data_IF_534118197190
#
_entry.id   IF_534118197190
#
_cell.length_a   1.000
_cell.length_b   1.000
_cell.length_c   1.000
_cell.angle_alpha   90.00
_cell.angle_beta   90.00
_cell.angle_gamma   90.00
#
_symmetry.space_group_name_H-M   'P 1'
#
loop_
_entity.id
_entity.type
_entity.pdbx_description
1 polymer ?
#
# COMPACT_ATOMS: atom_id res chain seq x y z
N UNK A 1 -53.43 -2.16 51.83
CA UNK A 1 -54.83 -2.24 51.42
C UNK A 1 -54.32 -2.70 49.92
N UNK A 2 -54.58 -3.58 49.54
CA UNK A 2 -54.48 -4.00 47.73
C UNK A 2 -55.77 -3.66 47.01
N UNK A 3 -56.00 -2.64 45.96
CA UNK A 3 -56.96 -1.93 45.41
C UNK A 3 -56.48 -3.36 43.94
N UNK A 4 -57.15 -4.10 43.85
CA UNK A 4 -57.11 -4.92 42.82
C UNK A 4 -58.24 -4.33 41.16
N UNK A 5 -57.14 -4.25 40.22
CA UNK A 5 -57.77 -3.86 38.83
C UNK A 5 -58.13 -5.10 37.93
N UNK A 6 -59.25 -5.53 37.63
CA UNK A 6 -60.40 -6.31 37.20
C UNK A 6 -59.44 -6.65 35.46
N UNK A 7 -59.19 -7.48 34.94
CA UNK A 7 -58.78 -7.70 33.46
C UNK A 7 -59.86 -7.45 32.70
N UNK A 8 -59.98 -6.81 31.69
CA UNK A 8 -60.79 -6.68 30.47
C UNK A 8 -60.04 -7.75 29.32
N UNK A 9 -61.05 -8.45 28.63
CA UNK A 9 -60.58 -9.38 28.22
C UNK A 9 -61.21 -9.42 27.08
N UNK A 10 -59.23 -8.78 26.53
CA UNK A 10 -58.95 -8.60 24.92
C UNK A 10 -59.26 -9.86 24.09
N UNK A 11 -60.39 -10.24 24.00
CA UNK A 11 -60.50 -11.47 23.02
C UNK A 11 -61.74 -11.13 22.03
N UNK A 12 -61.93 -9.85 21.21
CA UNK A 12 -63.62 -9.24 20.82
C UNK A 12 -62.79 -8.71 19.36
N UNK A 13 -62.28 -8.62 18.96
CA UNK A 13 -61.51 -7.74 17.83
C UNK A 13 -60.70 -8.38 17.11
N UNK A 14 -60.33 -9.62 16.88
CA UNK A 14 -59.90 -10.24 15.64
C UNK A 14 -60.51 -11.16 14.93
N UNK A 15 -62.27 -10.60 14.99
CA UNK A 15 -63.13 -11.70 13.99
C UNK A 15 -63.82 -10.97 13.12
N UNK A 16 -63.13 -9.81 12.06
CA UNK A 16 -64.04 -9.04 11.27
C UNK A 16 -62.88 -8.64 10.21
N UNK A 17 -61.82 -9.54 10.11
CA UNK A 17 -61.29 -8.61 9.00
C UNK A 17 -60.69 -9.93 8.11
N UNK A 18 -61.35 -11.33 7.73
CA UNK A 18 -60.69 -12.50 7.03
C UNK A 18 -62.07 -12.30 5.71
N UNK A 19 -61.89 -11.25 4.91
CA UNK A 19 -62.76 -11.04 3.39
C UNK A 19 -60.89 -11.84 2.88
N UNK A 20 -61.20 -13.07 2.20
CA UNK A 20 -59.78 -13.56 1.42
C UNK A 20 -60.59 -12.72 -0.04
N UNK A 21 -59.55 -11.79 -0.24
CA UNK A 21 -58.78 -12.06 -1.19
C UNK A 21 -58.63 -13.14 -2.17
N UNK A 22 -59.44 -13.37 -3.02
CA UNK A 22 -59.04 -14.16 -3.98
C UNK A 22 -57.99 -14.03 -4.88
N UNK A 23 -57.14 -13.70 -4.87
CA UNK A 23 -56.18 -13.80 -5.58
C UNK A 23 -56.01 -14.38 -6.99
N UNK A 24 -57.00 -13.28 -8.11
CA UNK A 24 -57.16 -14.26 -9.38
C UNK A 24 -56.06 -14.32 -10.15
N UNK A 25 -55.38 -15.99 -10.16
CA UNK A 25 -54.09 -16.04 -10.61
C UNK A 25 -53.85 -16.15 -12.46
N UNK A 26 -55.13 -15.37 -12.80
CA UNK A 26 -55.39 -15.47 -14.15
C UNK A 26 -55.09 -13.66 -15.00
N UNK A 27 -54.81 -13.23 -14.10
CA UNK A 27 -54.09 -11.55 -14.53
C UNK A 27 -53.17 -11.22 -14.03
N UNK A 28 -51.93 -11.98 -14.02
CA UNK A 28 -50.67 -11.78 -14.31
C UNK A 28 -50.19 -10.97 -15.23
N UNK A 29 -50.88 -9.53 -15.40
CA UNK A 29 -50.80 -9.13 -17.13
C UNK A 29 -49.29 -8.83 -17.14
N UNK A 30 -48.97 -9.01 -18.45
CA UNK A 30 -48.05 -8.91 -19.18
C UNK A 30 -47.02 -7.67 -19.13
N UNK A 31 -48.26 -6.74 -18.64
CA UNK A 31 -47.01 -5.57 -18.29
C UNK A 31 -46.44 -5.46 -16.73
N UNK A 32 -46.86 -5.92 -15.85
CA UNK A 32 -46.32 -6.14 -14.66
C UNK A 32 -45.06 -7.43 -14.58
N UNK A 33 -45.13 -8.26 -15.80
CA UNK A 33 -43.46 -8.99 -15.79
C UNK A 33 -42.85 -8.14 -16.85
N UNK A 34 -42.99 -7.47 -17.83
CA UNK A 34 -42.51 -6.74 -18.22
C UNK A 34 -41.59 -5.40 -17.20
N UNK A 35 -42.74 -4.81 -16.22
CA UNK A 35 -42.03 -4.15 -15.57
C UNK A 35 -40.65 -4.23 -14.45
N UNK A 36 -41.24 -5.63 -13.69
CA UNK A 36 -40.17 -6.52 -13.05
C UNK A 36 -38.97 -6.66 -13.88
N UNK A 37 -39.21 -7.33 -14.96
CA UNK A 37 -38.00 -7.34 -15.73
C UNK A 37 -37.06 -6.39 -16.03
N UNK A 38 -37.80 -5.31 -16.25
CA UNK A 38 -36.99 -3.86 -17.24
C UNK A 38 -36.40 -3.23 -15.56
N UNK A 39 -37.24 -3.77 -14.08
CA UNK A 39 -35.94 -2.87 -13.19
C UNK A 39 -35.29 -4.09 -13.04
N UNK A 40 -35.40 -5.22 -12.91
CA UNK A 40 -33.98 -6.54 -12.51
C UNK A 40 -32.99 -6.05 -13.34
N UNK A 41 -33.26 -5.29 -14.99
CA UNK A 41 -32.19 -5.21 -15.86
C UNK A 41 -31.73 -3.79 -15.70
N UNK A 42 -32.79 -2.66 -14.99
CA UNK A 42 -31.75 -1.90 -15.11
C UNK A 42 -31.12 -1.85 -13.09
N UNK A 43 -30.91 -2.89 -12.28
CA UNK A 43 -30.44 -2.90 -10.98
C UNK A 43 -29.14 -3.29 -11.57
N UNK A 44 -28.81 -4.62 -12.66
CA UNK A 44 -27.82 -5.18 -13.10
C UNK A 44 -27.14 -4.11 -13.78
N UNK A 45 -27.63 -2.90 -14.20
CA UNK A 45 -26.42 -2.38 -15.21
C UNK A 45 -26.24 -1.31 -14.11
N UNK A 46 -26.81 -0.77 -12.94
CA UNK A 46 -26.39 -0.02 -12.06
C UNK A 46 -25.20 -0.68 -11.40
N UNK A 47 -25.05 -2.11 -11.43
CA UNK A 47 -23.80 -2.70 -10.50
C UNK A 47 -22.53 -2.78 -10.75
N UNK A 48 -22.21 -1.88 -12.83
CA UNK A 48 -20.98 -2.45 -13.26
C UNK A 48 -20.01 -0.73 -13.11
N UNK A 49 -20.33 0.23 -12.42
CA UNK A 49 -19.73 1.72 -11.94
C UNK A 49 -18.84 0.98 -11.26
N UNK A 50 -17.45 0.24 -11.97
CA UNK A 50 -16.11 1.03 -11.18
C UNK A 50 -15.95 1.81 -11.33
N UNK A 51 -15.86 2.55 -10.55
CA UNK A 51 -15.11 3.54 -9.93
C UNK A 51 -13.48 3.60 -11.10
N UNK A 52 -13.25 4.26 -11.53
CA UNK A 52 -12.03 4.38 -12.16
C UNK A 52 -11.08 4.93 -11.12
N UNK A 53 -10.59 3.66 -9.81
CA UNK A 53 -9.61 3.78 -9.05
C UNK A 53 -8.46 4.80 -9.79
N UNK A 54 -8.51 6.30 -8.96
CA UNK A 54 -7.49 7.19 -8.87
C UNK A 54 -6.68 7.21 -8.60
N UNK A 55 -5.58 6.35 -9.92
CA UNK A 55 -3.72 6.32 -9.47
C UNK A 55 -3.37 7.13 -9.44
N UNK A 56 -2.13 7.49 -8.52
CA UNK A 56 -0.89 8.81 -8.66
C UNK A 56 0.21 8.20 -9.25
N UNK A 57 0.85 8.59 -10.26
CA UNK A 57 2.40 8.56 -10.99
C UNK A 57 3.07 9.18 -10.40
N UNK A 58 4.10 9.14 -9.61
CA UNK A 58 5.28 9.82 -8.89
C UNK A 58 6.35 9.73 -8.79
N UNK A 59 7.23 10.46 -8.94
CA UNK A 59 9.18 10.06 -9.38
C UNK A 59 9.38 9.88 -7.72
N UNK A 60 8.35 10.51 -6.70
CA UNK A 60 8.73 10.52 -5.01
C UNK A 60 7.60 10.29 -4.12
N UNK A 61 7.37 10.29 -2.80
CA UNK A 61 6.28 10.34 -1.78
C UNK A 61 6.68 11.58 -0.77
N UNK A 62 5.84 11.70 -0.96
CA UNK A 62 5.76 13.11 0.23
C UNK A 62 4.04 12.81 1.15
N UNK A 63 4.41 12.37 2.69
CA UNK A 63 3.36 12.04 3.70
C UNK A 63 2.88 14.06 3.39
N UNK A 64 2.81 14.51 3.65
CA UNK A 64 2.33 15.56 3.86
C UNK A 64 1.97 16.96 2.57
N UNK A 65 2.04 16.11 1.38
CA UNK A 65 1.40 17.08 0.39
C UNK A 65 2.51 16.84 -0.80
N UNK A 66 2.68 18.09 -1.66
CA UNK A 66 3.34 18.10 -2.67
C UNK A 66 5.24 18.03 -2.66
N UNK A 67 5.93 17.13 -3.29
CA UNK A 67 7.04 17.15 -3.51
C UNK A 67 8.20 18.39 -3.83
N UNK A 68 9.00 19.04 -3.56
CA UNK A 68 9.60 20.22 -3.67
C UNK A 68 10.54 20.10 -4.99
N UNK A 69 10.98 18.81 -5.52
CA UNK A 69 11.83 19.01 -6.17
C UNK A 69 10.84 18.15 -7.28
N UNK A 70 11.21 19.00 -8.65
CA UNK A 70 10.41 18.60 -9.35
C UNK A 70 11.15 17.00 -10.49
N UNK A 71 10.41 16.39 -11.17
CA UNK A 71 10.55 14.75 -11.80
C UNK A 71 12.04 14.67 -12.12
N UNK A 72 12.43 16.00 -12.89
CA UNK A 72 13.62 16.40 -13.49
C UNK A 72 14.60 16.94 -12.93
N UNK A 73 14.53 16.98 -11.98
CA UNK A 73 15.90 17.97 -10.72
C UNK A 73 17.17 17.35 -11.40
N UNK A 74 18.24 18.05 -11.57
CA UNK A 74 19.44 17.32 -11.88
C UNK A 74 20.20 16.86 -10.68
N UNK A 75 19.63 17.70 -9.60
CA UNK A 75 20.52 17.53 -8.26
C UNK A 75 20.02 18.09 -7.43
N UNK A 76 20.16 17.45 -5.87
CA UNK A 76 19.38 17.56 -4.58
C UNK A 76 20.19 19.99 -4.58
N UNK A 77 19.24 20.41 -3.82
CA UNK A 77 19.73 22.07 -3.69
C UNK A 77 21.21 22.22 -3.02
N UNK A 78 21.30 21.43 -1.96
CA UNK A 78 22.55 21.53 -1.49
C UNK A 78 23.63 20.93 -1.77
N UNK A 79 23.65 19.91 -2.83
CA UNK A 79 24.94 19.20 -3.59
C UNK A 79 25.54 20.59 -4.12
N UNK A 80 27.00 20.27 -4.01
CA UNK A 80 27.87 21.07 -4.73
C UNK A 80 27.88 20.24 -6.04
N UNK A 81 27.59 20.61 -7.16
CA UNK A 81 27.51 19.80 -8.55
C UNK A 81 29.43 19.65 -8.81
N UNK A 82 29.63 20.75 -8.75
CA UNK A 82 31.25 20.81 -8.87
C UNK A 82 32.18 19.92 -8.36
N UNK A 83 31.99 19.58 -7.19
CA UNK A 83 32.83 19.32 -6.25
C UNK A 83 33.51 17.77 -6.54
N UNK A 84 34.49 17.84 -6.70
CA UNK A 84 35.41 16.42 -7.16
C UNK A 84 34.97 15.18 -6.97
N UNK A 85 34.83 14.05 -7.57
CA UNK A 85 34.55 13.14 -7.08
C UNK A 85 35.83 11.63 -7.15
N UNK A 86 35.21 11.20 -5.94
CA UNK A 86 36.62 10.43 -4.80
C UNK A 86 37.46 11.02 -3.98
N UNK A 87 38.20 10.68 -3.59
CA UNK A 87 39.11 10.71 -2.22
C UNK A 87 38.85 9.93 -1.04
N UNK A 88 39.59 10.16 0.01
CA UNK A 88 39.55 9.35 1.07
C UNK A 88 38.69 10.20 2.13
N UNK A 89 37.79 9.55 2.50
CA UNK A 89 37.43 10.26 3.71
C UNK A 89 37.54 9.42 5.31
N UNK A 90 37.92 9.85 6.40
CA UNK A 90 38.54 9.06 7.91
C UNK A 90 37.17 9.57 8.83
N UNK A 91 36.60 8.49 9.29
CA UNK A 91 35.47 8.91 10.77
C UNK A 91 35.82 8.11 11.85
N UNK A 92 35.58 8.89 12.59
CA UNK A 92 35.41 8.34 14.13
C UNK A 92 34.17 7.63 14.24
N UNK A 93 34.54 6.55 14.70
CA UNK A 93 33.71 5.49 15.49
C UNK A 93 33.55 4.87 16.30
N UNK A 94 33.25 4.52 17.59
CA UNK A 94 33.38 4.01 19.03
C UNK A 94 33.54 2.69 18.84
N UNK A 95 34.36 2.34 19.86
CA UNK A 95 33.95 0.77 19.65
C UNK A 95 34.70 0.01 18.41
N UNK A 96 34.27 -1.27 18.31
CA UNK A 96 35.00 -2.52 17.31
C UNK A 96 34.01 -2.55 16.42
N UNK A 97 34.40 -3.48 15.20
CA UNK A 97 33.63 -4.20 14.10
C UNK A 97 34.07 -5.77 13.97
N UNK A 98 33.32 -6.53 13.80
CA UNK A 98 33.48 -8.21 13.52
C UNK A 98 32.80 -8.38 11.82
N UNK A 99 32.24 -7.62 11.23
CA UNK A 99 31.15 -8.25 9.88
C UNK A 99 31.19 -6.29 9.20
N UNK A 100 31.39 -6.75 8.07
CA UNK A 100 30.79 -5.46 7.16
C UNK A 100 29.38 -6.10 6.67
N UNK A 101 28.67 -6.41 7.19
CA UNK A 101 26.89 -6.95 6.90
C UNK A 101 26.36 -6.14 8.09
N UNK A 102 25.52 -4.79 7.60
CA UNK A 102 25.28 -4.00 8.15
C UNK A 102 23.32 -5.05 8.74
N UNK A 103 23.22 -6.03 8.03
CA UNK A 103 22.13 -6.72 8.56
C UNK A 103 22.46 -8.54 9.48
N UNK A 104 23.58 -8.45 10.05
CA UNK A 104 24.06 -9.29 10.41
C UNK A 104 23.24 -9.32 11.63
N UNK A 105 22.58 -11.07 11.97
CA UNK A 105 22.13 -11.17 13.85
C UNK A 105 23.04 -11.10 14.14
N UNK A 106 24.10 -11.55 14.11
CA UNK A 106 25.48 -11.96 15.55
C UNK A 106 26.53 -10.95 14.95
N UNK A 107 27.46 -10.64 16.00
CA UNK A 107 28.44 -9.89 15.74
C UNK A 107 28.08 -8.34 15.32
N UNK A 108 28.94 -7.53 15.33
CA UNK A 108 28.71 -6.03 15.06
C UNK A 108 29.36 -5.31 13.95
N UNK A 109 28.52 -4.93 13.03
CA UNK A 109 28.58 -4.55 11.64
C UNK A 109 29.87 -2.94 11.95
N UNK A 110 30.61 -3.12 10.72
CA UNK A 110 31.21 -2.00 10.86
C UNK A 110 30.72 -0.38 10.56
N UNK A 111 31.02 1.06 10.47
CA UNK A 111 30.64 2.31 10.68
C UNK A 111 30.47 2.15 9.12
N UNK A 112 29.54 2.47 8.57
CA UNK A 112 29.40 3.08 6.88
C UNK A 112 28.92 1.40 6.41
N UNK A 113 29.13 0.43 6.88
CA UNK A 113 28.55 -1.15 6.52
C UNK A 113 27.57 -1.30 5.57
N UNK A 114 26.37 0.47 6.02
CA UNK A 114 25.54 0.09 4.92
C UNK A 114 25.52 1.15 3.86
N UNK A 115 26.75 1.98 3.99
CA UNK A 115 26.64 2.95 2.73
C UNK A 115 26.93 2.22 1.38
N UNK A 116 27.12 1.34 0.96
CA UNK A 116 27.08 0.19 -0.06
C UNK A 116 25.92 0.02 -0.56
N UNK A 117 24.54 -0.09 0.12
CA UNK A 117 23.14 -0.80 -0.32
C UNK A 117 22.70 1.02 -0.51
N UNK A 118 21.57 0.58 -1.40
CA UNK A 118 20.54 1.56 -2.05
C UNK A 118 19.43 1.13 -1.76
N UNK A 119 18.24 1.77 -1.94
CA UNK A 119 17.29 1.64 -1.33
C UNK A 119 16.09 1.73 -2.37
N UNK A 120 14.88 1.59 -2.91
CA UNK A 120 14.31 1.93 -3.89
C UNK A 120 13.89 3.27 -3.92
N UNK A 121 13.47 4.07 -2.55
CA UNK A 121 13.61 5.61 -2.30
C UNK A 121 14.53 6.24 -1.49
N UNK A 122 14.70 7.08 -1.41
CA UNK A 122 15.75 7.92 -0.40
C UNK A 122 15.68 9.48 0.00
N UNK A 123 15.73 9.82 1.37
CA UNK A 123 15.27 10.87 1.64
C UNK A 123 16.16 12.35 1.06
N UNK A 124 15.76 13.50 1.44
CA UNK A 124 16.69 14.51 1.76
C UNK A 124 16.75 15.16 2.72
N UNK A 125 17.62 16.17 2.77
CA UNK A 125 18.40 16.95 3.90
C UNK A 125 17.72 17.69 4.41
N UNK A 126 17.19 18.57 3.44
CA UNK A 126 15.80 19.40 3.18
C UNK A 126 14.45 19.51 2.92
N UNK A 127 13.74 18.36 2.90
CA UNK A 127 12.79 18.24 3.17
C UNK A 127 12.24 17.16 3.97
N UNK A 128 11.34 17.51 4.65
CA UNK A 128 10.77 16.45 5.61
C UNK A 128 9.97 15.64 5.24
N UNK A 129 9.97 14.65 5.50
CA UNK A 129 8.78 13.22 5.47
C UNK A 129 8.45 13.22 3.59
N UNK A 130 9.81 13.35 2.74
CA UNK A 130 9.82 13.27 1.53
C UNK A 130 10.39 12.16 1.31
N UNK A 131 10.59 11.41 0.02
CA UNK A 131 11.49 10.05 -0.58
C UNK A 131 10.94 10.43 -2.55
N UNK A 132 12.17 9.79 -2.28
CA UNK A 132 12.15 10.40 -3.98
C UNK A 132 13.44 8.95 -4.74
N UNK A 133 12.92 8.79 -5.80
CA UNK A 133 13.29 7.82 -6.04
C UNK A 133 14.88 7.72 -6.48
N UNK A 134 15.33 6.37 -6.18
CA UNK A 134 16.95 6.01 -6.11
C UNK A 134 17.20 4.67 -6.61
N UNK A 135 16.67 3.36 -6.41
CA UNK A 135 16.70 2.21 -7.37
C UNK A 135 15.32 2.61 -8.38
N UNK A 136 14.06 3.00 -7.81
CA UNK A 136 13.44 3.55 -8.50
C UNK A 136 12.94 4.49 -9.04
N UNK A 137 12.36 4.33 -10.47
CA UNK A 137 12.27 6.15 -10.88
C UNK A 137 11.56 6.46 -10.82
N UNK A 138 10.32 5.79 -10.42
CA UNK A 138 8.77 6.27 -9.88
C UNK A 138 8.15 5.32 -9.27
N UNK A 139 7.27 5.91 -8.46
CA UNK A 139 5.79 4.71 -8.14
C UNK A 139 4.40 5.16 -8.37
N UNK A 140 3.54 4.09 -8.25
CA UNK A 140 2.46 4.03 -8.47
C UNK A 140 1.41 3.89 -7.49
N UNK A 141 0.76 4.33 -7.03
CA UNK A 141 -0.36 3.82 -5.68
C UNK A 141 -1.72 4.53 -5.69
N UNK A 142 -2.59 3.92 -5.20
CA UNK A 142 -4.00 4.43 -5.30
C UNK A 142 -4.17 5.25 -3.97
N UNK A 143 -5.25 6.33 -4.43
CA UNK A 143 -5.57 7.30 -3.26
C UNK A 143 -6.29 6.76 -2.46
N UNK A 144 -6.17 5.57 -1.92
CA UNK A 144 -6.45 4.72 -0.58
C UNK A 144 -5.00 4.18 0.29
N UNK A 145 -4.03 4.22 -0.49
CA UNK A 145 -2.77 3.54 -0.40
C UNK A 145 -3.00 2.35 0.16
N UNK A 146 -3.61 1.41 -0.46
CA UNK A 146 -3.86 -0.35 -0.56
C UNK A 146 -2.93 -0.99 -0.72
N UNK A 147 -1.80 -0.43 -2.14
CA UNK A 147 -0.95 -1.00 -2.60
C UNK A 147 0.37 0.17 -3.05
N UNK A 148 1.26 -0.66 -3.66
CA UNK A 148 2.30 0.42 -4.09
C UNK A 148 2.90 -0.65 -4.91
N UNK A 149 3.19 0.07 -6.39
CA UNK A 149 4.42 -0.35 -7.38
C UNK A 149 5.53 0.72 -7.49
N UNK A 150 6.47 -0.39 -7.67
CA UNK A 150 8.14 0.71 -8.03
C UNK A 150 8.16 0.36 -9.13
N UNK A 151 8.34 0.86 -10.19
CA UNK A 151 9.12 1.22 -11.33
C UNK A 151 10.42 1.40 -11.13
N UNK A 152 11.46 0.42 -11.34
CA UNK A 152 13.17 -0.02 -11.11
C UNK A 152 13.60 0.86 -12.41
N UNK A 153 14.56 1.61 -12.19
CA UNK A 153 15.45 2.00 -13.40
C UNK A 153 16.45 1.28 -14.36
N UNK A 154 15.97 1.20 -15.36
CA UNK A 154 16.92 0.58 -16.45
C UNK A 154 18.21 0.72 -15.83
N UNK A 155 18.60 1.56 -16.50
CA UNK A 155 20.50 1.65 -15.50
C UNK A 155 20.74 1.52 -14.01
N UNK A 156 19.90 1.05 -13.25
CA UNK A 156 20.47 0.33 -11.71
C UNK A 156 20.94 -1.05 -12.24
N UNK A 157 22.25 -1.13 -12.14
CA UNK A 157 23.10 -1.95 -11.64
C UNK A 157 23.72 -2.64 -10.06
N UNK A 158 23.65 -3.57 -9.79
CA UNK A 158 24.64 -3.93 -8.85
C UNK A 158 26.19 -3.70 -9.36
N UNK A 159 27.11 -3.68 -7.96
CA UNK A 159 28.58 -3.65 -8.52
C UNK A 159 29.17 -4.15 -9.18
N UNK A 160 28.68 -5.34 -9.47
CA UNK A 160 29.61 -6.41 -10.56
C UNK A 160 28.85 -6.14 -12.03
N UNK A 161 28.17 -5.31 -12.51
CA UNK A 161 27.86 -4.81 -13.48
C UNK A 161 26.14 -5.14 -13.67
N UNK A 162 25.54 -6.15 -13.05
CA UNK A 162 24.47 -6.99 -13.14
C UNK A 162 23.15 -6.56 -13.04
N UNK A 163 22.15 -6.24 -14.02
CA UNK A 163 21.21 -5.40 -13.68
C UNK A 163 20.17 -5.75 -12.43
N UNK A 164 19.57 -4.48 -11.63
CA UNK A 164 18.84 -5.17 -10.59
C UNK A 164 17.24 -5.43 -11.47
N UNK A 165 16.94 -5.97 -10.81
CA UNK A 165 15.70 -6.75 -11.23
C UNK A 165 14.56 -7.18 -10.12
N UNK A 166 13.19 -6.90 -10.33
CA UNK A 166 11.52 -6.82 -9.26
C UNK A 166 12.10 -8.21 -9.05
N UNK A 167 12.84 -9.10 -9.26
CA UNK A 167 13.17 -10.61 -8.38
C UNK A 167 13.84 -10.06 -7.65
N UNK A 168 14.97 -9.72 -8.03
CA UNK A 168 16.14 -9.36 -6.78
C UNK A 168 15.52 -8.28 -5.55
N UNK A 169 14.42 -7.55 -5.80
CA UNK A 169 14.23 -6.75 -4.70
C UNK A 169 12.76 -7.70 -3.88
N UNK A 170 12.27 -8.76 -4.36
CA UNK A 170 11.00 -9.20 -3.96
C UNK A 170 11.82 -10.40 -2.81
N UNK A 171 13.23 -11.24 -3.75
CA UNK A 171 13.99 -12.12 -2.72
C UNK A 171 14.10 -11.05 -1.49
N UNK A 172 14.84 -9.90 -1.76
CA UNK A 172 15.72 -9.57 -0.12
C UNK A 172 14.52 -9.04 0.57
N UNK A 173 13.33 -8.50 0.14
CA UNK A 173 12.07 -8.43 0.97
C UNK A 173 12.02 -10.26 1.30
N UNK A 174 11.97 -11.08 0.99
CA UNK A 174 11.55 -12.24 1.33
C UNK A 174 12.61 -12.81 2.15
N UNK A 175 13.99 -12.37 2.14
CA UNK A 175 14.58 -12.74 2.86
C UNK A 175 14.73 -12.11 4.47
N UNK A 176 14.61 -10.88 4.57
CA UNK A 176 14.21 -10.08 5.58
C UNK A 176 13.11 -10.29 6.31
N UNK A 177 12.12 -10.93 5.75
CA UNK A 177 10.78 -11.62 6.33
C UNK A 177 10.94 -12.98 6.72
N UNK A 178 11.86 -13.87 6.74
CA UNK A 178 12.75 -14.82 7.18
C UNK A 178 13.76 -15.37 7.63
N UNK A 179 14.57 -14.57 7.14
CA UNK A 179 15.85 -14.70 8.22
C UNK A 179 16.40 -13.12 8.67
N UNK A 180 15.64 -12.21 8.71
CA UNK A 180 16.15 -10.58 8.99
C UNK A 180 16.09 -10.80 10.36
N UNK A 181 16.52 -9.21 10.66
CA UNK A 181 16.34 -9.08 12.61
C UNK A 181 14.71 -9.05 13.11
N UNK A 182 14.56 -9.14 13.84
CA UNK A 182 13.36 -9.05 14.43
C UNK A 182 12.38 -8.23 14.38
N UNK A 183 12.86 -6.76 14.77
CA UNK A 183 12.94 -5.85 13.96
C UNK A 183 12.35 -6.21 13.08
N UNK A 184 12.90 -6.28 11.69
CA UNK A 184 12.32 -5.79 10.63
C UNK A 184 11.20 -6.71 10.00
N UNK A 185 11.00 -8.63 10.64
CA UNK A 185 10.16 -9.03 10.92
C UNK A 185 8.76 -8.99 11.02
N UNK A 186 8.73 -8.20 12.10
CA UNK A 186 7.59 -7.72 12.69
C UNK A 186 6.82 -6.62 12.14
N UNK A 187 7.94 -5.05 11.34
CA UNK A 187 7.19 -4.26 11.05
C UNK A 187 7.16 -4.79 9.40
N UNK A 188 7.71 -5.46 8.27
CA UNK A 188 7.57 -5.99 6.95
C UNK A 188 5.88 -6.82 7.13
N UNK A 189 5.86 -7.53 8.26
CA UNK A 189 4.81 -8.40 8.39
C UNK A 189 3.94 -8.19 8.72
N UNK A 190 3.60 -6.75 9.42
CA UNK A 190 2.21 -6.26 9.55
C UNK A 190 2.03 -5.42 9.03
N UNK A 191 3.04 -4.49 7.55
CA UNK A 191 2.44 -3.71 6.84
C UNK A 191 1.90 -3.94 5.39
N UNK A 192 2.85 -5.62 5.12
CA UNK A 192 2.96 -5.75 3.82
C UNK A 192 2.01 -7.78 3.62
N UNK A 193 1.05 -6.86 2.81
CA UNK A 193 0.22 -8.34 2.73
C UNK A 193 0.79 -9.24 1.80
N UNK A 194 1.26 -9.16 0.81
CA UNK A 194 1.95 -9.45 -0.28
C UNK A 194 2.59 -8.69 -1.35
N UNK A 195 3.79 -9.40 -1.94
CA UNK A 195 4.53 -9.25 -3.14
C UNK A 195 4.31 -9.98 -4.53
N UNK A 196 4.13 -9.10 -5.79
CA UNK A 196 4.31 -9.58 -7.07
C UNK A 196 5.33 -8.76 -7.89
N UNK A 197 5.90 -9.66 -8.73
CA UNK A 197 6.44 -9.07 -9.81
C UNK A 197 5.53 -9.03 -10.57
N UNK A 198 5.29 -7.67 -11.71
CA UNK A 198 4.29 -7.58 -12.78
C UNK A 198 5.90 -7.36 -13.98
N UNK A 199 6.78 -7.55 -13.90
CA UNK A 199 7.92 -7.72 -14.90
C UNK A 199 9.06 -7.05 -14.01
N UNK A 200 10.08 -7.49 -15.26
CA UNK A 200 11.66 -7.40 -15.02
C UNK A 200 12.17 -6.20 -14.09
N UNK A 201 11.53 -5.07 -14.38
CA UNK A 201 11.48 -3.64 -13.74
C UNK A 201 10.40 -3.26 -12.83
N UNK A 202 9.28 -4.40 -12.68
CA UNK A 202 8.77 -3.89 -12.20
C UNK A 202 7.77 -4.44 -10.93
N UNK A 203 7.73 -3.87 -9.57
CA UNK A 203 6.96 -4.76 -8.52
C UNK A 203 6.38 -4.43 -7.54
N UNK A 204 5.31 -4.91 -6.90
CA UNK A 204 4.27 -4.46 -6.74
C UNK A 204 3.98 -4.44 -4.74
N UNK A 205 3.98 -3.88 -4.26
CA UNK A 205 3.30 -4.30 -2.92
C UNK A 205 1.69 -4.23 -2.55
N UNK A 206 1.23 -5.13 -1.78
CA UNK A 206 0.28 -5.35 -0.84
C UNK A 206 0.08 -4.64 0.05
N UNK A 207 -0.67 -4.23 0.68
CA UNK A 207 -0.57 -3.52 2.29
C UNK A 207 -1.78 -3.87 2.75
N UNK A 208 -1.62 -4.80 4.23
CA UNK A 208 -2.34 -4.80 4.89
C UNK A 208 -3.53 -4.11 5.75
N UNK A 209 -4.64 -4.10 5.23
CA UNK A 209 -5.68 -2.99 5.56
C UNK A 209 -5.24 -1.94 6.68
N UNK A 210 -5.27 -2.57 7.71
CA UNK A 210 -4.48 -2.13 9.42
C UNK A 210 -2.96 -1.39 8.90
N UNK A 211 -2.46 -1.78 8.18
CA UNK A 211 -0.78 -0.91 8.09
C UNK A 211 -1.40 0.68 7.86
N UNK A 212 -0.18 1.39 8.49
CA UNK A 212 -0.81 2.56 9.04
C UNK A 212 -0.16 3.18 7.41
N UNK A 213 -1.20 3.86 6.53
CA UNK A 213 -0.85 4.56 5.55
C UNK A 213 0.27 5.74 4.89
N UNK A 214 0.63 5.79 6.34
CA UNK A 214 1.81 7.16 6.55
C UNK A 214 3.15 6.24 6.34
N UNK A 215 3.26 4.96 6.86
CA UNK A 215 4.41 4.41 6.85
C UNK A 215 4.57 3.48 6.18
N UNK A 216 3.52 3.10 5.47
CA UNK A 216 3.76 1.55 4.52
C UNK A 216 4.79 2.29 3.20
N UNK A 217 4.62 3.14 2.44
CA UNK A 217 4.90 3.10 1.27
C UNK A 217 6.86 3.82 1.79
N UNK A 218 7.15 4.70 2.69
CA UNK A 218 8.03 4.71 3.14
C UNK A 218 8.92 3.45 4.00
N UNK A 219 8.42 2.65 4.69
CA UNK A 219 9.22 1.36 4.88
C UNK A 219 9.56 -0.01 3.70
N UNK A 220 8.60 0.16 2.88
CA UNK A 220 8.96 -0.88 1.60
C UNK A 220 10.15 0.00 0.58
N UNK A 221 9.72 1.36 0.52
CA UNK A 221 10.91 2.17 -0.37
C UNK A 221 12.36 2.46 -0.03
N UNK A 222 12.38 2.68 1.16
CA UNK A 222 13.29 3.10 2.10
C UNK A 222 14.39 2.80 2.62
#
# INVERSE_FOLDING_TARGET
KYGSIRGVPMLKLFHKASSRAKIDKNNFSLHTITALFTLSLVLLLVGFASADEKITKSHGFNFFGELSYPEDFPHLQYVNKDAPKGGDISIWSMGTFDSMNPYTRKGRSGALASAPFESLLDGTADEVGSLYGLLAESIEYPEDQSWVIFNIREEALFSDGTPVTADDVKYTFQLFLEQGLASYKAILGQIVKDTQVLGPKKIKYWFNPDASKRDAIPIVGG
#
